data_IF_916225607484
#
_entry.id   IF_916225607484
#
_cell.length_a   1.000
_cell.length_b   1.000
_cell.length_c   1.000
_cell.angle_alpha   90.00
_cell.angle_beta   90.00
_cell.angle_gamma   90.00
#
_symmetry.space_group_name_H-M   'P 1'
#
loop_
_entity.id
_entity.type
_entity.pdbx_description
1 polymer ?
#
# COMPACT_ATOMS: atom_id res chain seq x y z
N UNK A 1 -3.70 -19.51 30.13
CA UNK A 1 -3.97 -19.21 28.55
C UNK A 1 -2.58 -18.79 28.08
N UNK A 2 -2.10 -18.93 26.98
CA UNK A 2 -0.74 -18.63 26.47
C UNK A 2 -1.17 -18.29 25.04
N UNK A 3 -0.87 -17.81 24.34
CA UNK A 3 -0.42 -16.99 23.01
C UNK A 3 0.69 -16.42 22.82
N UNK A 4 0.85 -17.35 21.15
CA UNK A 4 1.82 -17.14 20.42
C UNK A 4 1.37 -15.97 19.29
N UNK A 5 2.03 -15.65 18.72
CA UNK A 5 1.91 -14.38 17.71
C UNK A 5 3.09 -14.72 16.76
N UNK A 6 3.04 -13.87 15.82
CA UNK A 6 4.34 -13.90 14.54
C UNK A 6 4.81 -12.49 14.19
N UNK A 7 4.72 -11.95 15.81
CA UNK A 7 4.77 -10.53 15.91
C UNK A 7 6.87 -10.65 16.03
N UNK A 8 7.51 -9.20 15.15
CA UNK A 8 8.64 -9.31 15.35
C UNK A 8 9.09 -7.66 16.38
N UNK A 9 9.35 -8.11 17.21
CA UNK A 9 9.48 -6.61 17.92
C UNK A 9 10.44 -5.81 17.39
N UNK A 10 11.69 -6.30 16.87
CA UNK A 10 12.24 -5.30 16.08
C UNK A 10 11.98 -4.81 14.78
N UNK A 11 11.20 -5.00 14.04
CA UNK A 11 10.68 -4.62 13.24
C UNK A 11 9.27 -3.55 13.80
N UNK A 12 8.55 -3.97 14.22
CA UNK A 12 8.15 -3.04 15.16
C UNK A 12 8.13 -2.08 15.99
N UNK A 13 9.45 -1.72 16.33
CA UNK A 13 10.08 -0.81 16.93
C UNK A 13 10.67 0.13 16.12
N UNK A 14 11.41 -0.63 14.86
CA UNK A 14 11.84 -0.10 13.97
C UNK A 14 10.80 0.60 12.82
N UNK A 15 9.77 0.11 12.75
CA UNK A 15 8.80 0.98 11.77
C UNK A 15 8.26 1.73 12.42
N UNK A 16 7.93 1.49 14.03
CA UNK A 16 7.64 2.65 14.78
C UNK A 16 8.62 3.89 14.84
N UNK A 17 9.20 4.00 14.97
CA UNK A 17 10.24 4.99 15.44
C UNK A 17 10.41 5.94 13.86
N UNK A 18 10.27 5.26 12.59
CA UNK A 18 10.41 5.62 11.16
C UNK A 18 9.22 6.65 11.12
N UNK A 19 8.28 6.04 11.61
CA UNK A 19 6.42 7.12 11.67
C UNK A 19 7.37 7.63 12.25
N UNK A 20 6.81 8.08 13.52
CA UNK A 20 7.48 8.79 14.76
C UNK A 20 8.47 10.27 14.11
N UNK A 21 9.50 9.94 13.54
CA UNK A 21 10.28 10.75 13.10
C UNK A 21 10.17 10.85 11.37
N UNK A 22 9.41 10.49 10.93
CA UNK A 22 9.54 11.11 9.17
C UNK A 22 7.88 11.51 8.62
N UNK A 23 6.82 11.63 9.81
CA UNK A 23 5.72 12.22 9.28
C UNK A 23 5.53 13.72 9.74
N UNK A 24 6.01 13.64 11.07
CA UNK A 24 6.23 15.04 11.43
C UNK A 24 6.76 15.78 9.93
N UNK A 25 8.22 15.67 9.55
CA UNK A 25 8.65 15.94 8.71
C UNK A 25 7.70 16.45 7.17
N UNK A 26 7.34 15.34 6.88
CA UNK A 26 6.13 15.50 6.16
C UNK A 26 4.66 16.36 6.62
N UNK A 27 4.93 16.59 7.35
CA UNK A 27 3.41 17.54 7.50
C UNK A 27 3.65 18.81 7.69
N UNK A 28 4.62 18.99 7.84
CA UNK A 28 5.91 20.41 7.17
C UNK A 28 4.88 20.97 5.94
N UNK A 29 4.67 20.04 4.83
CA UNK A 29 4.09 20.18 3.18
C UNK A 29 2.60 19.54 3.52
N UNK A 30 2.85 18.23 3.86
CA UNK A 30 1.29 17.41 3.68
C UNK A 30 0.54 18.33 5.13
N UNK A 31 -0.02 19.01 5.86
CA UNK A 31 -0.29 19.67 6.95
C UNK A 31 -0.52 18.95 7.98
N UNK A 32 -1.03 19.58 9.03
CA UNK A 32 -0.66 19.05 10.11
C UNK A 32 -1.50 18.11 10.78
N UNK A 33 -2.66 17.72 9.69
CA UNK A 33 -3.66 16.45 9.82
C UNK A 33 -3.06 15.29 9.33
N UNK A 34 -1.85 15.20 8.49
CA UNK A 34 -1.25 14.24 8.08
C UNK A 34 -1.25 12.92 8.63
N UNK A 35 -1.03 11.71 8.20
CA UNK A 35 -1.02 10.38 9.05
C UNK A 35 -0.48 9.04 8.24
N UNK A 36 -0.24 8.01 8.94
CA UNK A 36 0.06 6.84 8.17
C UNK A 36 -0.11 5.60 8.69
N UNK A 37 0.10 4.61 7.46
CA UNK A 37 -0.30 3.42 8.21
C UNK A 37 1.01 2.45 7.46
N UNK A 38 1.45 1.06 8.00
CA UNK A 38 2.31 0.36 7.90
C UNK A 38 1.93 -0.82 7.91
N UNK A 39 2.36 -2.10 7.40
CA UNK A 39 2.31 -3.21 7.56
C UNK A 39 3.33 -4.31 7.33
N UNK A 40 3.98 -4.58 7.67
CA UNK A 40 4.85 -5.55 7.31
C UNK A 40 4.98 -7.18 7.55
N UNK A 41 5.17 -7.88 6.43
CA UNK A 41 4.41 -9.19 6.32
C UNK A 41 6.04 -10.11 5.66
N UNK A 42 5.83 -11.31 6.51
CA UNK A 42 7.01 -12.29 6.07
C UNK A 42 6.90 -12.47 3.95
N UNK A 43 7.44 -13.06 3.18
CA UNK A 43 6.73 -13.13 1.76
C UNK A 43 6.72 -14.03 1.64
N UNK A 44 7.14 -15.20 2.34
CA UNK A 44 6.59 -16.88 2.02
C UNK A 44 5.76 -17.44 2.93
N UNK A 45 5.46 -17.25 4.28
CA UNK A 45 4.43 -17.61 5.17
C UNK A 45 3.35 -16.32 5.21
N UNK A 46 3.34 -15.01 5.05
CA UNK A 46 2.19 -14.16 4.89
C UNK A 46 2.36 -13.92 6.05
N UNK A 47 2.95 -14.60 7.31
CA UNK A 47 2.64 -13.62 8.32
C UNK A 47 2.86 -12.26 8.72
N UNK A 48 2.33 -11.76 9.63
CA UNK A 48 2.25 -10.13 10.14
C UNK A 48 3.53 -9.90 11.08
N UNK A 49 4.54 -9.63 10.48
CA UNK A 49 5.56 -9.16 11.33
C UNK A 49 5.62 -8.17 12.09
N UNK A 50 4.88 -6.83 11.67
CA UNK A 50 4.91 -5.35 12.33
C UNK A 50 3.67 -4.91 11.73
N UNK A 51 2.95 -3.85 12.44
CA UNK A 51 1.95 -2.75 12.20
C UNK A 51 1.65 -1.86 12.95
N UNK A 52 1.44 -0.63 12.18
CA UNK A 52 1.45 0.52 12.80
C UNK A 52 0.31 1.26 11.85
N UNK A 53 -0.65 1.67 12.71
CA UNK A 53 -2.07 2.29 12.33
C UNK A 53 -2.73 3.56 12.42
N UNK A 54 -1.22 3.97 12.63
CA UNK A 54 -1.62 5.75 13.00
C UNK A 54 -0.12 6.32 12.83
N UNK A 55 0.09 7.99 12.81
CA UNK A 55 1.13 8.34 13.48
C UNK A 55 1.67 8.47 14.65
N UNK A 56 0.85 8.31 15.16
CA UNK A 56 0.86 8.23 16.92
C UNK A 56 1.35 6.61 17.45
N UNK A 57 2.13 6.43 17.86
CA UNK A 57 2.65 5.03 18.07
C UNK A 57 1.88 4.61 19.53
N UNK A 58 1.37 3.90 19.73
CA UNK A 58 0.88 3.24 21.06
C UNK A 58 -0.36 3.92 21.52
N UNK A 59 -1.12 4.78 20.54
CA UNK A 59 -2.30 4.90 20.74
C UNK A 59 -3.31 3.74 20.57
N UNK A 60 -4.52 3.75 21.42
CA UNK A 60 -5.51 3.19 21.24
C UNK A 60 -6.69 3.78 20.63
N UNK A 61 -6.92 3.35 19.12
CA UNK A 61 -8.19 4.23 18.41
C UNK A 61 -8.19 3.64 16.71
N UNK A 62 -8.30 4.33 15.67
CA UNK A 62 -8.71 4.08 14.85
C UNK A 62 -7.31 3.79 13.99
N UNK A 63 -7.38 1.92 13.65
CA UNK A 63 -6.22 1.26 12.97
C UNK A 63 -6.41 1.53 11.63
N UNK A 64 -5.44 2.59 10.88
CA UNK A 64 -5.98 2.57 9.62
C UNK A 64 -5.20 1.51 8.64
N UNK A 65 -4.09 0.59 9.45
CA UNK A 65 -3.78 -0.22 8.71
C UNK A 65 -4.53 -1.28 8.75
N UNK A 66 -6.18 -1.55 9.12
CA UNK A 66 -6.91 -2.48 9.22
C UNK A 66 -8.48 -1.91 8.98
N UNK A 67 -8.48 -0.79 8.88
CA UNK A 67 -9.48 -0.03 8.68
C UNK A 67 -10.13 1.17 8.15
N UNK A 68 -8.81 1.37 7.43
CA UNK A 68 -8.88 2.76 6.51
C UNK A 68 -9.27 2.06 4.77
N UNK A 69 -10.27 2.24 4.40
CA UNK A 69 -10.27 2.03 3.08
C UNK A 69 -9.97 3.35 1.95
N UNK A 70 -9.05 3.08 0.97
CA UNK A 70 -8.44 4.16 0.10
C UNK A 70 -8.56 3.54 -1.20
N UNK A 71 -8.18 4.83 -2.61
CA UNK A 71 -7.98 4.38 -3.60
C UNK A 71 -6.23 3.75 -3.49
N UNK A 72 -6.54 2.40 -4.20
CA UNK A 72 -4.98 2.27 -4.51
C UNK A 72 -3.87 3.07 -5.03
N UNK A 73 -4.89 3.76 -5.89
CA UNK A 73 -3.94 4.58 -6.97
C UNK A 73 -3.18 3.43 -8.06
N UNK A 74 -1.55 3.96 -8.78
CA UNK A 74 -1.43 3.39 -9.45
C UNK A 74 -0.54 1.70 -9.19
N UNK A 75 -0.85 1.47 -7.73
CA UNK A 75 -0.39 0.37 -7.24
C UNK A 75 -1.24 -0.95 -7.79
N UNK A 76 -2.36 -0.58 -8.75
CA UNK A 76 -3.37 -1.72 -9.56
C UNK A 76 -2.31 -2.04 -10.88
N UNK A 77 -1.46 -1.41 -11.19
CA UNK A 77 -0.65 -1.68 -12.31
C UNK A 77 0.40 -2.88 -12.30
N UNK A 78 0.51 -3.56 -11.56
CA UNK A 78 1.54 -4.66 -11.56
C UNK A 78 0.34 -6.10 -11.23
N UNK A 79 -0.55 -5.82 -11.28
CA UNK A 79 -1.63 -6.70 -11.21
C UNK A 79 -2.16 -6.96 -13.03
N UNK A 80 -2.10 -5.68 -13.43
CA UNK A 80 -2.37 -5.83 -15.34
C UNK A 80 -1.50 -6.20 -16.05
N UNK A 81 -0.13 -5.97 -15.97
CA UNK A 81 0.99 -6.08 -16.24
C UNK A 81 1.60 -7.63 -16.13
N UNK A 82 1.21 -8.57 -14.66
CA UNK A 82 0.83 -9.65 -14.60
C UNK A 82 0.19 -10.57 -15.53
N UNK A 83 -1.42 -9.84 -15.90
CA UNK A 83 -2.08 -11.17 -16.53
C UNK A 83 -1.92 -10.81 -17.83
N UNK A 84 -0.89 -9.71 -18.38
CA UNK A 84 -0.89 -9.76 -19.95
C UNK A 84 0.74 -10.66 -19.91
N UNK A 85 1.45 -11.45 -18.76
CA UNK A 85 2.80 -11.73 -18.87
C UNK A 85 2.17 -12.92 -18.90
N UNK A 86 1.36 -13.62 -18.26
CA UNK A 86 0.39 -14.77 -17.79
C UNK A 86 -0.08 -15.04 -19.54
N UNK A 87 0.07 -14.79 -20.30
CA UNK A 87 0.04 -14.96 -22.11
C UNK A 87 1.45 -14.60 -22.93
N UNK A 88 2.43 -15.74 -22.89
CA UNK A 88 4.00 -15.10 -23.12
C UNK A 88 3.30 -15.55 -24.85
N UNK A 89 2.86 -15.60 -25.49
CA UNK A 89 2.69 -16.13 -26.94
C UNK A 89 2.23 -14.63 -27.24
N UNK A 90 1.65 -13.80 -26.82
CA UNK A 90 1.48 -12.16 -26.96
C UNK A 90 1.92 -11.15 -26.49
N UNK A 91 2.41 -11.37 -24.74
CA UNK A 91 2.92 -10.24 -24.55
C UNK A 91 4.27 -10.67 -23.75
N UNK A 92 5.55 -9.51 -23.95
CA UNK A 92 6.51 -9.89 -22.67
C UNK A 92 7.41 -8.41 -22.45
N UNK A 93 8.49 -8.81 -21.95
CA UNK A 93 8.80 -7.20 -21.27
C UNK A 93 9.43 -6.28 -22.17
N UNK A 94 9.69 -6.48 -23.62
CA UNK A 94 9.79 -6.10 -24.50
C UNK A 94 8.70 -5.63 -25.43
N UNK A 95 7.43 -5.96 -25.63
CA UNK A 95 6.13 -6.10 -26.18
C UNK A 95 5.81 -3.98 -25.75
N UNK A 96 5.75 -3.47 -27.26
CA UNK A 96 5.27 -2.04 -27.14
C UNK A 96 4.17 -1.61 -26.48
N UNK A 97 4.19 -0.38 -25.95
CA UNK A 97 2.64 -0.13 -25.40
C UNK A 97 2.38 1.41 -26.36
N UNK A 98 1.25 1.63 -26.57
CA UNK A 98 0.80 2.86 -27.07
C UNK A 98 0.71 3.75 -26.09
N UNK A 99 1.42 4.93 -26.00
CA UNK A 99 1.07 5.70 -24.84
C UNK A 99 0.54 7.35 -25.72
N UNK A 100 -0.34 7.52 -26.20
CA UNK A 100 -0.96 8.54 -26.92
C UNK A 100 -2.40 8.97 -26.48
N UNK A 101 -2.47 9.85 -27.08
CA UNK A 101 -4.08 10.68 -26.40
C UNK A 101 -5.06 9.30 -26.09
N UNK A 102 -6.20 8.82 -25.47
CA UNK A 102 -7.30 7.90 -25.30
C UNK A 102 -8.76 8.61 -24.70
N UNK A 103 -9.58 8.15 -25.42
CA UNK A 103 -11.00 8.82 -25.42
C UNK A 103 -11.87 7.50 -24.90
N UNK A 104 -12.16 6.91 -23.70
CA UNK A 104 -12.90 6.09 -23.46
C UNK A 104 -14.90 6.35 -23.74
N UNK A 105 -15.65 5.97 -24.07
CA UNK A 105 -17.26 5.94 -24.31
C UNK A 105 -17.43 5.18 -23.01
N UNK A 106 -17.87 5.46 -21.79
CA UNK A 106 -18.35 4.66 -20.98
C UNK A 106 -19.87 4.19 -21.01
N UNK A 107 -20.41 3.27 -20.62
CA UNK A 107 -22.48 2.77 -21.19
C UNK A 107 -22.82 3.92 -20.66
N UNK A 108 -22.55 4.63 -19.77
CA UNK A 108 -23.49 5.77 -19.60
C UNK A 108 -23.88 7.13 -20.80
N UNK A 109 -22.57 7.40 -21.78
CA UNK A 109 -22.02 8.35 -22.55
C UNK A 109 -21.18 8.94 -22.82
N UNK A 110 -20.77 9.06 -21.25
CA UNK A 110 -19.77 10.01 -21.06
C UNK A 110 -18.58 9.92 -21.43
N UNK A 111 -17.63 10.66 -21.95
CA UNK A 111 -15.97 9.92 -22.16
C UNK A 111 -15.31 10.36 -20.99
N UNK A 112 -14.38 8.85 -20.75
CA UNK A 112 -13.33 9.79 -19.82
C UNK A 112 -12.06 9.19 -20.32
#
# INVERSE_FOLDING_TARGET
LRVFTSLDPVSQSKMEQAIAKKIPELAKRGGKELEAAAVAVDRHSGEVRAMVGGKRVGYEGFNRALNASRPIGSLVKPAIYLTALEQPDKYNLGTTLHDTPLSLKSSKGNVW
#
